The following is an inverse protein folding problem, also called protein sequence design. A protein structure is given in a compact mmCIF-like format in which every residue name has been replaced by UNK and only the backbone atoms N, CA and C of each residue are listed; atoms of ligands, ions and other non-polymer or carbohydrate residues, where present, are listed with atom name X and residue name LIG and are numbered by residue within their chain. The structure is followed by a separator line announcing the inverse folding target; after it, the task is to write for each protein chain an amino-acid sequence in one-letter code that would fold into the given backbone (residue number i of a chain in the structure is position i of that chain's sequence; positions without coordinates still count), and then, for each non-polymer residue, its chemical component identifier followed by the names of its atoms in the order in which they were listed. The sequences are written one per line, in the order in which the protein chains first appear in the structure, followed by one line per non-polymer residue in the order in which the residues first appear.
data_IF_641354926567
#
_entry.id   IF_641354926567
#
_cell.length_a   1.000
_cell.length_b   1.000
_cell.length_c   1.000
_cell.angle_alpha   90.00
_cell.angle_beta   90.00
_cell.angle_gamma   90.00
#
_symmetry.space_group_name_H-M   'P 1'
#
loop_
_entity.id
_entity.type
_entity.pdbx_description
1 polymer ?
#
# COMPACT_ATOMS: atom_id res chain seq x y z
N UNK A 1 7.34 -25.52 -2.14
CA UNK A 1 8.73 -24.52 -3.04
C UNK A 1 7.53 -24.47 -3.45
N UNK A 2 6.88 -22.92 -3.63
CA UNK A 2 6.03 -21.85 -4.71
C UNK A 2 7.45 -21.24 -5.51
N UNK A 3 7.55 -21.35 -6.31
CA UNK A 3 7.81 -20.62 -7.50
C UNK A 3 8.01 -19.02 -7.41
N UNK A 4 8.52 -18.34 -7.36
CA UNK A 4 9.46 -17.17 -7.34
C UNK A 4 7.91 -16.87 -8.55
N UNK A 5 7.16 -15.58 -8.32
CA UNK A 5 6.12 -15.52 -9.36
C UNK A 5 6.63 -14.71 -10.66
N UNK A 6 6.42 -15.70 -11.74
CA UNK A 6 7.16 -15.74 -12.84
C UNK A 6 6.76 -14.51 -13.14
N UNK A 7 7.47 -13.18 -13.93
CA UNK A 7 7.58 -12.25 -14.84
C UNK A 7 7.00 -10.68 -13.83
N UNK A 8 6.92 -11.01 -12.18
CA UNK A 8 7.26 -9.74 -11.71
C UNK A 8 8.62 -9.47 -11.72
N UNK A 9 8.82 -8.37 -11.91
CA UNK A 9 9.92 -7.61 -11.62
C UNK A 9 9.83 -6.43 -10.66
N UNK A 10 11.06 -5.82 -9.90
CA UNK A 10 11.37 -4.96 -9.53
C UNK A 10 11.82 -2.92 -10.64
N UNK A 11 11.21 -1.98 -9.95
CA UNK A 11 11.31 -1.17 -10.88
C UNK A 11 11.67 0.08 -9.81
N UNK A 12 13.03 0.38 -9.92
CA UNK A 12 13.60 0.83 -8.71
C UNK A 12 13.77 2.62 -9.08
N UNK A 13 13.92 2.87 -10.61
CA UNK A 13 14.52 4.05 -11.51
C UNK A 13 13.38 5.26 -10.87
N UNK A 14 13.02 5.69 -10.00
CA UNK A 14 12.28 7.46 -9.69
C UNK A 14 13.09 8.18 -8.96
N UNK A 15 13.97 8.20 -7.69
CA UNK A 15 14.94 8.76 -7.21
C UNK A 15 15.55 9.16 -7.89
N UNK A 16 16.43 8.92 -8.47
CA UNK A 16 17.79 9.25 -9.08
C UNK A 16 17.13 10.05 -10.66
N UNK A 17 16.66 9.55 -11.32
CA UNK A 17 15.98 10.65 -12.47
C UNK A 17 15.48 11.80 -12.02
N UNK A 18 15.09 11.84 -11.19
CA UNK A 18 14.29 13.38 -10.33
C UNK A 18 15.48 14.12 -9.87
N UNK A 19 16.69 13.91 -9.60
CA UNK A 19 18.11 14.72 -9.23
C UNK A 19 19.09 15.08 -10.66
N UNK A 20 18.44 14.34 -11.75
CA UNK A 20 19.22 14.53 -13.08
C UNK A 20 18.40 15.45 -13.87
N UNK A 21 18.36 16.47 -13.80
CA UNK A 21 18.12 18.08 -14.19
C UNK A 21 17.96 17.77 -16.09
N UNK A 22 17.04 16.98 -16.42
CA UNK A 22 17.06 17.40 -18.22
C UNK A 22 15.72 17.28 -18.02
N UNK A 23 15.00 18.27 -18.01
CA UNK A 23 13.68 18.81 -19.04
C UNK A 23 14.07 18.27 -20.48
N UNK A 24 13.76 17.50 -21.13
CA UNK A 24 13.10 16.90 -22.76
C UNK A 24 12.51 15.86 -22.78
N UNK A 25 11.55 15.59 -23.21
CA UNK A 25 10.59 14.41 -24.13
C UNK A 25 10.01 13.30 -23.02
N UNK A 26 8.64 13.51 -23.70
CA UNK A 26 7.71 12.85 -22.92
C UNK A 26 7.56 12.99 -21.10
N UNK A 27 6.03 13.25 -20.80
CA UNK A 27 5.62 13.08 -19.65
C UNK A 27 4.74 11.98 -19.95
N UNK A 28 5.64 10.36 -19.81
CA UNK A 28 5.36 9.55 -19.39
C UNK A 28 4.93 9.55 -18.18
N UNK A 29 3.93 9.69 -17.50
CA UNK A 29 3.08 9.05 -16.34
C UNK A 29 3.88 7.92 -15.76
N UNK A 30 4.82 7.76 -15.05
CA UNK A 30 5.91 6.55 -14.85
C UNK A 30 4.10 6.10 -13.29
N UNK A 31 3.98 4.80 -13.73
CA UNK A 31 2.70 4.05 -12.41
C UNK A 31 3.43 3.83 -11.55
N UNK A 32 3.63 3.86 -10.11
CA UNK A 32 4.11 3.57 -8.89
C UNK A 32 3.24 2.88 -8.53
N UNK A 33 4.01 1.36 -8.39
CA UNK A 33 2.59 0.29 -7.69
C UNK A 33 3.50 0.06 -6.29
N UNK A 34 2.76 -0.29 -5.60
CA UNK A 34 2.72 0.05 -3.74
C UNK A 34 1.71 -0.84 -3.42
N UNK A 35 2.69 -2.61 -2.73
CA UNK A 35 1.27 -3.11 -2.08
C UNK A 35 1.70 -2.78 -0.59
N UNK A 36 0.01 -2.92 -0.04
CA UNK A 36 -0.49 -2.77 1.16
C UNK A 36 -0.41 -4.06 2.13
N UNK A 37 0.58 -4.24 2.88
CA UNK A 37 0.28 -5.36 4.01
C UNK A 37 0.20 -5.04 5.12
N UNK A 38 -0.64 -5.97 6.33
CA UNK A 38 -0.84 -5.26 7.75
C UNK A 38 -2.20 -6.06 8.03
N UNK A 39 -2.05 -6.46 9.71
CA UNK A 39 -3.69 -6.83 9.99
C UNK A 39 -4.76 -5.99 10.09
N UNK A 40 -5.43 -6.61 10.52
CA UNK A 40 -7.15 -6.09 10.72
C UNK A 40 -7.19 -5.21 11.62
N UNK A 41 -7.14 -3.67 11.22
CA UNK A 41 -7.20 -2.82 12.13
C UNK A 41 -5.43 -2.52 12.53
N UNK A 42 -4.69 -2.30 11.10
CA UNK A 42 -3.64 -2.04 11.72
C UNK A 42 -3.42 -0.42 10.64
N UNK A 43 -4.51 -0.01 10.41
CA UNK A 43 -4.61 1.20 10.05
C UNK A 43 -4.66 1.46 8.05
N UNK A 44 -4.62 0.30 7.86
CA UNK A 44 -4.15 0.35 6.07
C UNK A 44 -4.97 1.25 5.28
N UNK A 45 -6.42 1.15 5.65
CA UNK A 45 -7.58 1.99 5.11
C UNK A 45 -7.48 3.17 5.52
N UNK A 46 -7.07 3.80 6.89
CA UNK A 46 -6.58 5.13 6.93
C UNK A 46 -5.80 5.97 6.12
N UNK A 47 -4.42 4.61 5.91
CA UNK A 47 -3.05 5.27 5.36
C UNK A 47 -3.61 5.24 3.60
N UNK A 48 -4.34 4.69 3.15
CA UNK A 48 -5.19 4.71 1.75
C UNK A 48 -6.04 5.78 1.86
N UNK A 49 -6.58 6.63 2.43
CA UNK A 49 -7.35 7.71 2.24
C UNK A 49 -5.76 8.87 2.80
N UNK A 50 -5.24 8.70 3.33
CA UNK A 50 -4.12 9.99 3.61
C UNK A 50 -3.31 9.55 2.02
N UNK A 51 -3.41 8.77 1.74
CA UNK A 51 -2.62 8.71 0.33
C UNK A 51 -3.71 9.66 -1.05
N UNK A 52 -4.67 9.37 -0.68
CA UNK A 52 -5.31 9.93 -2.07
C UNK A 52 -5.98 11.08 -1.33
N UNK A 53 -5.60 11.67 -0.73
CA UNK A 53 -6.23 12.70 -0.04
C UNK A 53 -4.50 14.08 0.03
N UNK A 54 -3.57 12.79 -0.91
CA UNK A 54 -2.16 13.80 -0.28
C UNK A 54 -2.08 15.37 -1.20
N UNK A 55 -2.39 15.38 -2.47
CA UNK A 55 -2.83 16.72 -3.29
C UNK A 55 -3.25 17.65 -2.60
N UNK A 56 -4.62 17.64 -2.36
CA UNK A 56 -5.57 18.02 -1.16
C UNK A 56 -5.00 18.52 0.08
N UNK A 57 -4.03 17.91 0.72
CA UNK A 57 -3.49 18.69 1.96
C UNK A 57 -2.44 19.02 1.30
N UNK A 58 -1.76 18.78 0.38
CA UNK A 58 -0.48 19.79 -0.11
C UNK A 58 -0.90 21.10 -0.34
N UNK A 59 -2.17 21.01 -0.92
CA UNK A 59 -2.62 22.39 -1.90
C UNK A 59 -3.65 23.23 -0.39
N UNK A 60 -3.84 22.82 0.95
CA UNK A 60 -4.43 23.23 1.90
C UNK A 60 -2.98 24.02 2.73
N UNK A 61 -1.88 23.39 2.24
CA UNK A 61 -0.69 24.03 3.23
C UNK A 61 -1.43 24.20 4.68
N UNK A 62 -0.49 25.65 5.09
CA UNK A 62 -0.38 25.94 6.65
C UNK A 62 -2.19 26.29 7.07
N UNK A 63 -2.85 26.90 6.00
CA UNK A 63 -4.16 27.36 5.82
C UNK A 63 -5.66 26.72 5.70
N UNK A 64 -6.08 26.41 6.68
CA UNK A 64 -7.18 25.21 6.57
C UNK A 64 -8.25 26.35 6.20
N UNK A 65 -8.66 26.60 5.46
CA UNK A 65 -9.78 26.81 4.70
C UNK A 65 -10.82 25.76 4.61
N UNK A 66 -12.47 26.20 5.52
CA UNK A 66 -13.32 25.51 5.74
C UNK A 66 -14.04 24.61 4.63
N UNK A 67 -14.20 25.41 3.11
CA UNK A 67 -14.49 24.84 1.94
C UNK A 67 -13.46 23.66 1.01
N UNK A 68 -11.87 23.66 1.23
CA UNK A 68 -11.70 22.69 1.04
C UNK A 68 -11.16 21.69 2.28
N UNK A 69 -11.51 21.97 3.57
CA UNK A 69 -11.75 20.57 4.63
C UNK A 69 -12.87 19.52 3.78
N UNK A 70 -14.08 20.15 3.28
CA UNK A 70 -15.49 19.46 2.73
C UNK A 70 -15.29 18.74 1.37
N UNK A 71 -13.71 19.15 0.95
CA UNK A 71 -12.95 18.28 -0.47
C UNK A 71 -12.04 16.91 0.14
N UNK A 72 -12.06 16.71 1.29
CA UNK A 72 -11.81 15.70 1.86
C UNK A 72 -12.49 14.09 1.54
N UNK A 73 -12.27 13.22 1.02
CA UNK A 73 -13.24 12.01 0.23
C UNK A 73 -12.66 11.43 1.64
N UNK A 74 -13.57 10.28 2.07
CA UNK A 74 -12.90 9.10 2.85
C UNK A 74 -13.38 8.22 1.67
N UNK A 75 -12.14 6.88 1.47
CA UNK A 75 -12.87 5.89 0.58
C UNK A 75 -13.79 5.19 0.67
N UNK A 76 -14.30 5.31 1.92
CA UNK A 76 -15.75 4.93 2.27
C UNK A 76 -16.91 5.34 1.54
N UNK A 77 -16.87 6.77 1.41
CA UNK A 77 -17.73 7.48 0.47
C UNK A 77 -17.78 6.94 -0.69
N UNK A 78 -16.54 6.69 -1.36
CA UNK A 78 -16.40 6.92 -3.31
C UNK A 78 -16.81 5.53 -3.27
N UNK A 79 -17.36 4.58 -2.47
CA UNK A 79 -18.06 2.93 -2.95
C UNK A 79 -19.70 3.47 -2.75
N UNK A 80 -20.25 4.69 -2.91
CA UNK A 80 -21.33 5.19 -3.16
C UNK A 80 -21.52 5.63 -4.12
N UNK A 81 -20.84 6.54 -4.93
CA UNK A 81 -21.02 7.77 -5.71
C UNK A 81 -20.23 7.86 -7.23
N UNK A 82 -19.40 6.82 -7.37
CA UNK A 82 -18.45 6.79 -8.59
C UNK A 82 -18.84 5.17 -9.36
N UNK A 83 -19.99 5.57 -9.85
CA UNK A 83 -19.94 4.54 -11.25
C UNK A 83 -19.74 5.13 -12.34
N UNK A 84 -18.16 5.15 -12.57
CA UNK A 84 -17.54 5.74 -13.49
C UNK A 84 -16.76 4.67 -14.02
N UNK A 85 -16.90 3.80 -14.69
CA UNK A 85 -16.17 3.09 -15.82
C UNK A 85 -14.26 2.79 -15.62
N UNK A 86 -13.93 3.13 -14.35
CA UNK A 86 -12.22 2.52 -14.38
C UNK A 86 -12.39 1.84 -12.97
N UNK A 87 -13.25 2.22 -12.09
CA UNK A 87 -13.03 0.99 -10.36
C UNK A 87 -13.37 -0.44 -11.81
N UNK A 88 -12.16 -1.02 -12.03
CA UNK A 88 -12.46 -2.19 -12.53
C UNK A 88 -12.70 -3.27 -11.45
N UNK A 89 -14.22 -3.85 -12.30
CA UNK A 89 -15.23 -4.32 -11.31
C UNK A 89 -14.49 -5.58 -10.22
N UNK A 90 -14.54 -5.10 -8.82
CA UNK A 90 -14.29 -5.94 -7.94
C UNK A 90 -15.32 -6.98 -8.06
N UNK A 91 -15.50 -7.77 -8.56
CA UNK A 91 -16.27 -9.20 -8.09
C UNK A 91 -14.95 -10.26 -7.03
N UNK A 92 -15.65 -10.39 -6.18
CA UNK A 92 -15.67 -11.79 -5.35
C UNK A 92 -13.96 -11.19 -4.32
N UNK A 93 -13.94 -10.84 -2.95
CA UNK A 93 -13.44 -11.10 -1.89
C UNK A 93 -11.74 -11.52 -2.38
N UNK A 94 -11.52 -10.53 -3.07
CA UNK A 94 -9.78 -10.61 -3.42
C UNK A 94 -9.18 -8.94 -3.75
N UNK A 95 -8.12 -8.96 -3.34
CA UNK A 95 -7.34 -8.00 -3.68
C UNK A 95 -7.94 -6.67 -4.13
N UNK A 96 -7.43 -5.54 -3.63
CA UNK A 96 -8.32 -4.22 -4.01
C UNK A 96 -7.30 -3.15 -4.26
N UNK A 97 -7.40 -2.65 -6.23
CA UNK A 97 -6.29 -1.63 -6.83
C UNK A 97 -6.98 -0.48 -6.58
N UNK A 98 -6.37 0.42 -6.67
CA UNK A 98 -6.60 1.82 -6.18
C UNK A 98 -5.03 2.97 -7.00
N UNK A 99 -6.19 3.77 -7.86
CA UNK A 99 -4.97 4.52 -8.66
C UNK A 99 -5.14 6.06 -8.14
N UNK A 100 -4.11 6.39 -7.55
CA UNK A 100 -3.93 7.59 -7.21
C UNK A 100 -2.97 8.50 -7.94
N UNK A 101 -2.89 9.98 -7.42
CA UNK A 101 -1.80 10.71 -7.49
C UNK A 101 -1.01 11.46 -6.73
N UNK A 102 0.33 11.50 -6.65
CA UNK A 102 1.18 11.61 -5.43
C UNK A 102 2.10 12.56 -6.34
N UNK A 103 2.77 13.79 -5.93
CA UNK A 103 3.83 14.55 -6.17
C UNK A 103 4.17 14.26 -8.03
N UNK A 104 2.64 14.51 -8.61
CA UNK A 104 2.67 13.80 -10.46
C UNK A 104 2.79 12.72 -10.92
N UNK A 105 3.00 12.14 -9.72
CA UNK A 105 3.14 10.29 -10.18
C UNK A 105 2.30 9.73 -9.95
N UNK A 106 1.35 9.13 -11.17
CA UNK A 106 0.87 7.92 -11.37
C UNK A 106 0.70 6.75 -10.11
N UNK A 107 0.19 6.16 -8.77
CA UNK A 107 -0.01 5.23 -7.84
C UNK A 107 -0.72 4.62 -8.05
N UNK A 108 -0.23 3.19 -8.43
CA UNK A 108 -1.20 1.78 -7.81
C UNK A 108 -0.95 1.57 -6.64
N UNK A 109 -2.54 1.84 -6.29
CA UNK A 109 -1.84 1.01 -4.44
C UNK A 109 -2.89 -0.48 -4.46
N UNK A 110 -2.30 -1.39 -4.37
CA UNK A 110 -2.85 -2.60 -4.02
C UNK A 110 -3.41 -2.97 -2.35
N UNK A 111 -4.61 -2.88 -1.88
CA UNK A 111 -4.81 -2.85 -1.02
C UNK A 111 -5.37 -4.60 -0.47
N UNK A 112 -5.11 -4.74 0.62
CA UNK A 112 -5.13 -6.83 0.67
C UNK A 112 -5.69 -6.59 1.78
N UNK A 113 -6.52 -7.74 2.32
CA UNK A 113 -7.74 -7.85 3.57
C UNK A 113 -6.63 -7.95 4.48
N UNK A 114 -6.82 -6.99 5.66
CA UNK A 114 -6.81 -7.51 6.69
C UNK A 114 -6.52 -8.99 7.27
N UNK A 115 -5.26 -9.83 7.28
CA UNK A 115 -5.13 -10.39 8.62
C UNK A 115 -5.16 -10.69 9.84
N UNK A 116 -5.16 -11.52 10.66
CA UNK A 116 -4.69 -11.40 12.19
C UNK A 116 -6.26 -11.87 12.15
N UNK A 117 -7.64 -11.93 12.08
CA UNK A 117 -8.53 -12.19 12.93
C UNK A 117 -8.71 -13.55 13.22
N UNK A 118 -8.52 -13.55 14.38
CA UNK A 118 -8.30 -15.26 15.30
C UNK A 118 -8.58 -16.62 15.34
N UNK A 119 -8.54 -16.91 13.21
CA UNK A 119 -9.12 -18.02 12.57
C UNK A 119 -7.81 -18.98 12.01
N UNK A 120 -6.89 -19.31 12.65
CA UNK A 120 -5.59 -20.23 12.89
C UNK A 120 -5.01 -20.03 10.88
N UNK A 121 -4.19 -20.97 10.67
CA UNK A 121 -3.21 -21.11 9.74
C UNK A 121 -3.96 -21.09 8.18
N UNK A 122 -5.16 -21.85 8.59
CA UNK A 122 -6.25 -21.84 7.02
C UNK A 122 -6.25 -20.41 6.42
N UNK A 123 -6.68 -19.74 7.31
CA UNK A 123 -7.09 -18.34 6.83
C UNK A 123 -5.81 -17.62 6.41
N UNK A 124 -4.59 -17.77 6.90
CA UNK A 124 -3.41 -16.96 7.13
C UNK A 124 -3.02 -17.08 5.44
N UNK A 125 -3.18 -18.52 5.23
CA UNK A 125 -2.35 -19.05 3.47
C UNK A 125 -3.32 -18.92 2.72
N UNK A 126 -4.86 -18.49 2.64
CA UNK A 126 -5.73 -17.88 1.97
C UNK A 126 -5.33 -16.10 1.51
N UNK A 127 -4.82 -15.60 2.60
CA UNK A 127 -4.81 -14.69 2.58
C UNK A 127 -3.50 -14.23 2.15
N UNK A 128 -2.37 -14.86 2.21
CA UNK A 128 -1.16 -14.94 1.00
C UNK A 128 -1.32 -15.42 0.10
N UNK A 129 -2.24 -16.28 -0.99
CA UNK A 129 -2.82 -16.41 -1.86
C UNK A 129 -3.13 -15.64 -2.53
N UNK A 130 -4.12 -14.87 -1.73
CA UNK A 130 -5.18 -13.32 -2.35
C UNK A 130 -3.46 -12.39 -2.90
N UNK A 131 -2.88 -12.37 -2.13
CA UNK A 131 -1.48 -11.60 -2.25
C UNK A 131 -0.78 -11.67 -3.27
N UNK A 132 -0.95 -12.67 -3.35
CA UNK A 132 -0.19 -13.68 -4.74
C UNK A 132 -0.62 -13.09 -5.98
N UNK A 133 -1.87 -13.42 -5.75
CA UNK A 133 -2.72 -13.57 -7.56
C UNK A 133 -3.01 -12.20 -7.70
N UNK A 134 -2.82 -11.60 -6.40
CA UNK A 134 -3.18 -9.57 -6.89
C UNK A 134 -1.33 -9.57 -7.29
N UNK A 135 -0.49 -9.90 -7.10
CA UNK A 135 0.80 -9.21 -7.45
C UNK A 135 1.46 -10.31 -9.15
N UNK A 136 0.41 -11.20 -9.18
CA UNK A 136 0.40 -12.09 -10.38
C UNK A 136 -0.39 -11.07 -11.54
N UNK A 137 -1.16 -10.19 -11.25
CA UNK A 137 -1.68 -8.97 -12.33
C UNK A 137 -0.93 -8.29 -12.86
N UNK A 138 -0.08 -7.32 -11.94
CA UNK A 138 0.93 -6.63 -12.11
C UNK A 138 2.36 -7.23 -12.98
N UNK A 139 2.41 -6.72 -13.68
CA UNK A 139 4.18 -6.43 -14.48
C UNK A 139 5.52 -6.40 -13.83
N UNK A 140 4.87 -5.23 -12.81
CA UNK A 140 6.00 -4.83 -11.63
C UNK A 140 5.39 -4.44 -10.31
N UNK A 141 6.42 -4.27 -9.55
CA UNK A 141 6.19 -3.75 -8.05
C UNK A 141 7.15 -2.91 -7.45
N UNK A 142 7.20 -1.61 -7.64
CA UNK A 142 8.25 -0.45 -7.29
C UNK A 142 8.50 -0.74 -4.88
N UNK A 143 7.14 -1.30 -4.58
CA UNK A 143 7.70 -1.28 -2.64
C UNK A 143 6.41 -1.89 -2.48
N UNK A 144 6.78 -2.18 -0.94
CA UNK A 144 5.86 -3.39 0.02
C UNK A 144 5.72 -2.69 1.27
N UNK A 145 4.84 -1.65 1.34
CA UNK A 145 4.38 -1.29 2.54
C UNK A 145 3.59 -1.81 3.78
N UNK A 146 4.44 -2.40 4.77
CA UNK A 146 3.74 -2.57 6.14
C UNK A 146 3.27 -1.66 6.98
N UNK A 147 2.25 -2.16 7.08
CA UNK A 147 1.19 -0.83 8.28
C UNK A 147 1.15 -1.81 9.28
N UNK A 148 1.68 -1.22 10.47
CA UNK A 148 1.73 -2.01 11.83
C UNK A 148 0.95 -0.69 12.96
N UNK A 149 0.21 -1.37 13.66
CA UNK A 149 -0.47 -0.83 14.73
C UNK A 149 0.89 -0.59 15.93
N UNK A 150 1.64 0.72 15.79
CA UNK A 150 2.23 0.89 16.68
C UNK A 150 2.48 1.15 17.72
N UNK A 151 0.98 1.11 18.79
CA UNK A 151 1.09 0.69 19.81
C UNK A 151 1.12 -0.87 20.41
N UNK A 152 0.99 -1.10 19.41
CA UNK A 152 1.25 -3.09 19.69
C UNK A 152 2.34 -3.22 20.53
N UNK A 153 2.76 -3.71 21.20
CA UNK A 153 3.98 -4.38 21.68
C UNK A 153 4.33 -5.53 20.84
N UNK A 154 4.14 -5.98 19.94
CA UNK A 154 4.87 -7.14 19.24
C UNK A 154 4.41 -7.24 17.57
N UNK A 155 4.90 -8.05 16.68
CA UNK A 155 4.55 -9.15 15.58
C UNK A 155 3.89 -10.06 15.90
N UNK A 156 2.59 -10.14 15.50
CA UNK A 156 2.03 -11.21 15.83
C UNK A 156 2.56 -12.50 14.97
N UNK A 157 2.35 -13.78 15.52
CA UNK A 157 2.69 -15.00 14.49
C UNK A 157 1.78 -14.51 13.24
N UNK A 158 0.93 -14.54 12.82
CA UNK A 158 0.58 -13.92 11.60
C UNK A 158 1.08 -13.26 10.52
N UNK A 159 1.17 -12.20 11.45
CA UNK A 159 2.25 -11.44 10.05
C UNK A 159 3.31 -11.82 10.27
N UNK A 160 4.65 -12.38 10.96
CA UNK A 160 6.02 -13.09 10.84
C UNK A 160 4.88 -14.11 9.43
N UNK A 161 4.37 -15.02 9.79
CA UNK A 161 3.75 -16.03 8.58
C UNK A 161 3.71 -15.97 7.66
N UNK A 162 2.62 -14.73 6.99
CA UNK A 162 2.83 -13.95 5.80
C UNK A 162 3.79 -12.97 5.29
N UNK A 163 4.61 -12.66 5.98
CA UNK A 163 6.10 -12.22 5.87
C UNK A 163 6.92 -12.96 5.05
N UNK A 164 6.84 -14.37 6.29
CA UNK A 164 7.61 -15.41 5.49
C UNK A 164 7.37 -16.19 4.15
N UNK A 165 6.15 -16.24 3.99
CA UNK A 165 5.69 -16.67 3.04
C UNK A 165 5.54 -15.49 1.28
N UNK A 166 5.38 -14.61 1.33
CA UNK A 166 5.56 -13.69 0.75
C UNK A 166 7.14 -12.98 0.44
N UNK A 167 7.90 -13.51 1.36
CA UNK A 167 9.16 -13.40 1.33
C UNK A 167 9.68 -14.38 0.53
N UNK A 168 9.50 -15.76 0.12
CA UNK A 168 9.92 -16.54 -0.93
C UNK A 168 8.92 -16.78 -2.10
N UNK A 169 8.25 -15.70 -2.17
CA UNK A 169 7.29 -15.40 -3.91
C UNK A 169 7.49 -14.06 -4.32
N UNK A 170 7.91 -13.56 -3.72
CA UNK A 170 8.53 -11.61 -4.35
C UNK A 170 10.04 -11.95 -4.74
N UNK A 171 10.10 -11.28 -5.75
CA UNK A 171 11.65 -10.83 -5.71
C UNK A 171 12.73 -10.16 -5.17
N UNK A 172 13.91 -11.00 -4.70
CA UNK A 172 14.65 -10.77 -3.35
C UNK A 172 14.75 -9.24 -3.18
N UNK A 173 14.86 -8.49 -4.71
CA UNK A 173 14.80 -6.78 -4.68
C UNK A 173 14.00 -6.50 -4.19
N UNK A 174 12.61 -6.70 -3.82
CA UNK A 174 11.86 -6.41 -2.84
C UNK A 174 12.09 -5.88 -1.54
N UNK A 175 13.21 -6.38 -0.74
CA UNK A 175 13.20 -6.41 0.18
C UNK A 175 14.06 -5.14 0.71
N UNK A 176 15.00 -4.32 -0.11
CA UNK A 176 15.55 -3.48 -0.52
C UNK A 176 14.34 -2.26 -0.15
N UNK A 177 13.24 -2.41 -0.68
CA UNK A 177 12.21 -1.66 -1.07
C UNK A 177 11.07 -2.13 0.02
N UNK A 178 10.84 -2.39 1.07
CA UNK A 178 10.23 -2.60 2.22
C UNK A 178 9.71 -1.28 3.17
N UNK A 179 9.04 -0.76 3.17
CA UNK A 179 8.76 0.43 3.92
C UNK A 179 8.16 0.25 5.35
N UNK A 180 7.96 0.11 6.35
CA UNK A 180 7.49 0.06 7.59
C UNK A 180 6.67 1.47 7.86
N UNK A 181 5.13 1.34 8.40
CA UNK A 181 4.87 2.77 8.50
C UNK A 181 3.83 2.11 9.87
N UNK A 182 4.47 3.02 10.93
CA UNK A 182 3.73 2.14 12.39
C UNK A 182 2.41 3.69 12.54
N UNK A 183 1.27 3.33 12.16
CA UNK A 183 0.07 3.91 12.82
C UNK A 183 -0.11 4.10 14.27
N UNK A 184 -1.05 4.80 14.63
CA UNK A 184 -1.34 5.30 15.78
C UNK A 184 -0.48 5.55 17.07
N UNK A 185 0.50 6.24 16.52
CA UNK A 185 1.28 6.65 17.09
C UNK A 185 1.92 8.25 16.68
N UNK A 186 1.90 9.32 17.32
CA UNK A 186 2.20 10.56 17.01
C UNK A 186 3.57 10.93 16.95
N UNK A 187 4.40 10.39 17.62
CA UNK A 187 6.25 10.31 18.03
C UNK A 187 6.77 9.11 18.18
N UNK A 188 8.23 8.88 18.27
CA UNK A 188 8.55 7.14 18.44
C UNK A 188 8.63 6.93 20.13
N UNK A 189 7.84 7.98 20.89
CA UNK A 189 8.15 7.34 22.63
C UNK A 189 6.60 6.77 22.51
N UNK A 190 6.15 7.35 22.12
CA UNK A 190 4.12 6.16 21.41
C UNK A 190 4.74 5.40 21.07
N UNK A 191 5.33 4.98 20.13
CA UNK A 191 5.72 3.22 19.76
C UNK A 191 6.62 2.47 20.52
N UNK A 192 5.03 1.63 20.43
CA UNK A 192 5.46 0.47 21.42
C UNK A 192 6.38 -0.71 21.31
N UNK A 193 6.34 -0.72 19.85
CA UNK A 193 6.61 -1.63 18.54
C UNK A 193 8.25 -1.89 18.62
N UNK A 194 8.64 -3.04 19.48
CA UNK A 194 10.03 -3.49 19.23
C UNK A 194 10.57 -4.13 18.24
N UNK A 195 11.37 -3.28 17.30
CA UNK A 195 12.08 -3.61 16.47
C UNK A 195 13.50 -4.20 16.25
N UNK A 196 13.44 -4.80 17.36
CA UNK A 196 14.96 -5.08 17.70
C UNK A 196 15.01 -6.55 17.72
#
# INVERSE_FOLDING_TARGET
MEEEIKGLRMKVDYLASLSNNACSAREEFYRYTVLLIGETGSGKTSFLNLLYNSKLIEELGTQVDGAKISQIKHYNDLKIESSSERAMESKTSEAKFYETEVCKMKMMVIDTPGFGDFRGLGKDKENVQKIIDALKQQDYINCVCLIINGRQCRMSASLKYILSEISTTLPKEIFDNIIVIFTYTADLLDCNFNIA
#
